data_IF_064494900234
#
_entry.id   IF_064494900234
#
_cell.length_a   1.000
_cell.length_b   1.000
_cell.length_c   1.000
_cell.angle_alpha   90.00
_cell.angle_beta   90.00
_cell.angle_gamma   90.00
#
_symmetry.space_group_name_H-M   'P 1'
#
loop_
_entity.id
_entity.type
_entity.pdbx_description
1 polymer ?
#
# COMPACT_ATOMS: atom_id res chain seq x y z
N UNK A 1 21.60 -23.52 7.65
CA UNK A 1 20.42 -23.29 9.15
C UNK A 1 19.69 -22.58 9.09
N UNK A 2 19.37 -21.03 8.85
CA UNK A 2 18.08 -20.47 8.94
C UNK A 2 17.50 -20.68 7.74
N UNK A 3 18.31 -20.94 6.44
CA UNK A 3 16.68 -21.67 5.40
C UNK A 3 16.38 -23.00 5.36
N UNK A 4 16.79 -23.94 6.20
CA UNK A 4 16.83 -25.26 6.48
C UNK A 4 15.79 -25.18 7.84
N UNK A 5 15.49 -24.00 9.28
CA UNK A 5 14.65 -24.01 9.90
C UNK A 5 13.77 -23.28 8.78
N UNK A 6 13.33 -22.33 8.34
CA UNK A 6 12.44 -21.59 7.37
C UNK A 6 11.62 -22.98 7.07
N UNK A 7 12.34 -23.71 6.13
CA UNK A 7 11.66 -25.08 5.27
C UNK A 7 11.02 -25.67 6.26
N UNK A 8 11.50 -26.06 7.45
CA UNK A 8 10.33 -27.08 8.48
C UNK A 8 9.41 -25.61 9.13
N UNK A 9 9.29 -24.69 9.50
CA UNK A 9 8.33 -24.20 9.81
C UNK A 9 7.20 -23.94 8.90
N UNK A 10 8.27 -23.97 6.90
CA UNK A 10 6.78 -23.66 6.54
C UNK A 10 6.26 -24.85 6.42
N UNK A 11 6.83 -26.48 6.20
CA UNK A 11 6.18 -27.76 6.48
C UNK A 11 5.22 -28.01 7.76
N UNK A 12 5.35 -27.21 8.99
CA UNK A 12 4.80 -27.76 9.97
C UNK A 12 3.06 -27.61 9.76
N UNK A 13 2.13 -28.15 9.35
CA UNK A 13 1.04 -28.12 9.86
C UNK A 13 0.17 -27.74 11.10
N UNK A 14 0.21 -26.25 10.34
CA UNK A 14 -0.78 -25.66 11.93
C UNK A 14 0.46 -24.66 11.83
N UNK A 15 1.84 -24.37 11.41
CA UNK A 15 2.48 -23.37 11.46
C UNK A 15 2.31 -22.64 11.08
N UNK A 16 3.25 -20.99 11.90
CA UNK A 16 3.15 -19.67 11.62
C UNK A 16 3.10 -18.84 10.24
N UNK A 17 3.47 -20.22 9.21
CA UNK A 17 2.72 -20.10 7.85
C UNK A 17 2.04 -20.82 6.83
N UNK A 18 1.17 -21.82 7.69
CA UNK A 18 0.23 -21.96 7.37
C UNK A 18 -1.01 -21.29 6.54
N UNK A 19 -1.93 -21.29 6.10
CA UNK A 19 -2.71 -20.78 5.35
C UNK A 19 -3.86 -19.70 6.13
N UNK A 20 -3.43 -19.47 7.24
CA UNK A 20 -4.18 -18.26 8.06
C UNK A 20 -3.53 -17.31 7.17
N UNK A 21 -3.98 -15.77 7.68
CA UNK A 21 -3.65 -14.32 7.16
C UNK A 21 -1.97 -14.41 8.01
N UNK A 22 -1.21 -13.71 7.24
CA UNK A 22 0.22 -13.42 7.65
C UNK A 22 0.36 -12.58 8.89
N UNK A 23 1.07 -13.03 9.97
CA UNK A 23 0.78 -12.17 11.46
C UNK A 23 2.36 -12.13 11.22
N UNK A 24 2.94 -10.98 11.23
CA UNK A 24 4.19 -10.78 10.99
C UNK A 24 4.89 -11.42 12.31
N UNK A 25 4.45 -10.82 13.82
CA UNK A 25 5.08 -11.22 14.80
C UNK A 25 5.06 -12.96 15.16
N UNK A 26 3.77 -13.89 14.34
CA UNK A 26 3.42 -15.08 14.68
C UNK A 26 4.93 -16.12 13.70
N UNK A 27 5.36 -15.16 12.32
CA UNK A 27 6.71 -15.76 11.86
C UNK A 27 7.75 -15.43 11.91
N UNK A 28 8.31 -14.35 12.63
CA UNK A 28 9.52 -14.07 13.17
C UNK A 28 9.38 -14.56 14.36
N UNK A 29 8.43 -14.55 15.57
CA UNK A 29 8.59 -15.29 16.73
C UNK A 29 8.41 -16.64 16.78
N UNK A 30 8.25 -17.46 15.47
CA UNK A 30 8.39 -19.01 14.88
C UNK A 30 9.61 -19.04 14.36
N UNK A 31 10.36 -18.39 13.70
CA UNK A 31 12.11 -18.03 13.14
C UNK A 31 13.16 -17.61 14.45
N UNK A 32 12.47 -16.83 15.32
CA UNK A 32 13.57 -17.24 16.45
C UNK A 32 13.59 -17.55 17.65
N UNK A 33 12.36 -18.96 17.88
CA UNK A 33 12.29 -19.60 18.95
C UNK A 33 13.22 -20.59 17.75
N UNK A 34 12.50 -21.08 16.76
CA UNK A 34 13.81 -22.11 15.42
C UNK A 34 15.27 -21.66 16.04
N UNK A 35 15.76 -20.07 16.09
CA UNK A 35 16.80 -20.25 16.18
C UNK A 35 17.85 -20.01 17.11
N UNK A 36 16.90 -20.53 18.43
CA UNK A 36 17.48 -20.50 20.12
C UNK A 36 17.36 -19.08 20.39
N UNK A 37 16.67 -18.74 20.24
CA UNK A 37 16.72 -16.90 20.74
C UNK A 37 15.41 -16.90 21.09
N UNK A 38 14.80 -17.04 21.69
CA UNK A 38 13.58 -17.19 22.30
C UNK A 38 13.27 -16.02 23.54
N UNK A 39 14.27 -14.76 23.33
CA UNK A 39 14.38 -13.93 24.56
C UNK A 39 14.50 -12.81 23.98
N UNK A 40 14.15 -12.47 22.76
CA UNK A 40 13.88 -11.18 21.93
C UNK A 40 12.64 -10.74 22.24
N UNK A 41 12.62 -9.75 22.97
CA UNK A 41 12.02 -8.75 23.59
C UNK A 41 10.97 -7.67 22.62
N UNK A 42 10.65 -8.01 21.45
CA UNK A 42 10.23 -7.13 20.26
C UNK A 42 9.43 -6.41 20.66
N UNK A 43 9.51 -5.34 19.79
CA UNK A 43 8.24 -4.34 20.32
C UNK A 43 6.82 -4.30 19.53
N UNK A 44 6.90 -5.64 19.02
CA UNK A 44 5.50 -5.83 18.74
C UNK A 44 4.66 -7.50 19.07
N UNK A 45 5.43 -8.02 20.44
CA UNK A 45 5.18 -9.39 20.52
C UNK A 45 4.23 -9.84 21.23
N UNK A 46 3.92 -8.60 22.25
CA UNK A 46 2.54 -8.55 23.36
C UNK A 46 1.40 -8.25 23.19
N UNK A 47 0.54 -8.53 23.34
CA UNK A 47 -1.23 -8.79 23.32
C UNK A 47 -1.52 -6.88 23.86
N UNK A 48 -0.45 -6.64 24.29
CA UNK A 48 -0.37 -4.89 24.94
C UNK A 48 0.03 -4.61 23.66
N UNK A 49 -1.23 -4.09 22.28
CA UNK A 49 -0.74 -3.59 21.19
C UNK A 49 0.00 -2.44 22.12
N UNK A 50 0.99 -1.86 21.55
CA UNK A 50 1.71 -0.30 21.43
C UNK A 50 0.22 0.48 21.33
N UNK A 51 0.17 1.14 21.92
CA UNK A 51 -1.01 2.20 22.21
C UNK A 51 -0.17 3.43 20.30
N UNK A 52 -1.15 3.09 19.47
CA UNK A 52 -1.00 3.67 18.08
C UNK A 52 -1.05 4.70 18.03
N UNK A 53 -0.20 5.72 18.30
CA UNK A 53 -0.15 7.17 18.45
C UNK A 53 -1.56 7.52 17.41
N UNK A 54 -2.70 7.92 18.29
CA UNK A 54 -3.69 8.49 17.40
C UNK A 54 -2.99 9.48 16.57
N UNK A 55 -2.68 9.25 15.35
CA UNK A 55 -2.40 10.23 14.42
C UNK A 55 -3.67 11.06 13.89
N UNK A 56 -3.99 12.27 14.29
CA UNK A 56 -4.58 12.93 14.31
C UNK A 56 -4.42 13.20 12.94
N UNK A 57 -5.03 12.59 12.11
CA UNK A 57 -5.36 12.70 10.32
C UNK A 57 -5.88 14.24 10.07
N UNK A 58 -4.86 14.94 9.84
CA UNK A 58 -5.29 16.42 9.79
C UNK A 58 -5.99 16.21 8.42
N UNK A 59 -7.21 16.49 9.00
CA UNK A 59 -8.65 16.48 7.76
C UNK A 59 -7.81 17.59 7.43
N UNK A 60 -7.87 17.30 5.40
CA UNK A 60 -7.56 18.53 4.77
C UNK A 60 -8.84 19.17 4.77
N UNK A 61 -8.84 20.34 5.72
CA UNK A 61 -10.03 21.62 5.75
C UNK A 61 -9.93 22.69 4.84
N UNK A 62 -8.93 22.31 3.47
CA UNK A 62 -9.29 23.40 2.47
C UNK A 62 -9.24 22.10 1.53
N UNK A 63 -10.61 21.62 1.43
CA UNK A 63 -11.57 21.67 0.13
C UNK A 63 -11.16 21.19 -1.40
N UNK A 64 -10.44 20.58 -1.90
CA UNK A 64 -9.88 19.90 -3.02
C UNK A 64 -10.26 18.28 -2.79
N UNK A 65 -11.60 18.59 -3.29
CA UNK A 65 -12.45 17.33 -3.31
C UNK A 65 -11.33 15.91 -4.45
N UNK A 66 -10.37 15.85 -5.11
CA UNK A 66 -9.65 15.36 -6.07
C UNK A 66 -8.58 14.87 -4.85
N UNK A 67 -7.36 15.78 -4.11
CA UNK A 67 -6.74 15.02 -3.34
C UNK A 67 -7.90 14.78 -1.94
N UNK A 68 -8.70 14.69 -1.34
CA UNK A 68 -9.60 14.25 -0.29
C UNK A 68 -9.63 12.76 -0.71
N UNK A 69 -9.79 12.35 -1.97
CA UNK A 69 -10.15 10.75 -2.37
C UNK A 69 -8.50 9.91 -1.85
N UNK A 70 -7.65 10.80 -2.41
CA UNK A 70 -5.62 10.26 -2.16
C UNK A 70 -5.79 10.28 -0.59
N UNK A 71 -5.89 11.35 -0.03
CA UNK A 71 -5.61 11.44 1.41
C UNK A 71 -6.51 10.09 2.39
N UNK A 72 -7.64 9.80 2.33
CA UNK A 72 -8.70 8.85 2.86
C UNK A 72 -7.98 7.41 2.73
N UNK A 73 -7.05 7.27 1.38
CA UNK A 73 -6.74 5.86 1.05
C UNK A 73 -5.52 5.63 1.40
N UNK A 74 -4.80 6.87 0.73
CA UNK A 74 -3.12 6.68 0.70
C UNK A 74 -2.05 7.38 1.76
N UNK A 75 -2.87 8.15 2.44
CA UNK A 75 -2.07 8.72 3.65
C UNK A 75 -1.27 8.29 5.16
N UNK A 76 -1.74 7.13 4.74
CA UNK A 76 -1.14 6.33 5.92
C UNK A 76 0.21 5.78 5.66
N UNK A 77 0.26 5.38 4.39
CA UNK A 77 1.78 5.19 3.59
C UNK A 77 2.63 6.48 3.11
N UNK A 78 1.51 7.31 2.31
CA UNK A 78 2.44 8.35 1.34
C UNK A 78 2.81 9.62 2.32
N UNK A 79 2.25 9.59 3.24
CA UNK A 79 2.67 10.79 3.80
C UNK A 79 3.69 11.30 4.89
N UNK A 80 4.77 10.43 5.23
CA UNK A 80 5.81 10.51 6.06
C UNK A 80 6.90 11.07 5.50
N UNK A 81 7.65 11.72 6.32
CA UNK A 81 9.37 12.47 5.91
C UNK A 81 10.14 11.64 5.40
N UNK A 82 9.54 9.81 5.62
CA UNK A 82 11.03 8.86 5.02
C UNK A 82 10.45 8.84 3.13
N UNK A 83 11.42 8.42 2.72
CA UNK A 83 11.98 8.28 1.30
C UNK A 83 10.79 7.40 0.73
N UNK A 84 10.66 6.50 1.46
CA UNK A 84 9.81 4.68 1.19
C UNK A 84 8.85 4.89 2.31
N UNK A 85 7.82 4.25 1.76
CA UNK A 85 7.38 4.42 0.57
C UNK A 85 7.32 6.13 -0.10
N UNK A 86 6.96 6.20 -1.43
CA UNK A 86 7.54 7.60 -1.96
C UNK A 86 6.18 8.28 -1.17
N UNK A 87 6.65 9.48 -0.92
CA UNK A 87 5.71 10.55 -0.09
C UNK A 87 5.46 11.43 -0.73
N UNK A 88 4.29 11.57 -1.44
CA UNK A 88 3.69 12.32 -3.06
C UNK A 88 2.36 12.52 -2.21
N UNK A 89 2.20 12.22 -1.20
CA UNK A 89 1.09 13.30 -0.18
C UNK A 89 1.59 14.37 0.88
N UNK A 90 2.75 14.11 1.24
CA UNK A 90 3.65 15.35 1.65
C UNK A 90 3.53 16.63 1.50
N UNK A 91 3.62 17.73 1.92
CA UNK A 91 3.67 19.04 1.84
C UNK A 91 2.54 20.24 1.71
N UNK A 92 2.24 21.57 0.72
CA UNK A 92 1.44 22.51 0.84
C UNK A 92 0.34 21.21 -0.38
N UNK A 93 -1.04 21.92 -0.51
CA UNK A 93 -1.60 20.99 -1.62
C UNK A 93 -1.42 21.09 -2.88
N UNK A 94 -0.55 22.26 -3.32
CA UNK A 94 -0.26 22.40 -4.56
C UNK A 94 0.99 21.25 -5.07
N UNK A 95 2.08 21.65 -3.73
CA UNK A 95 3.57 20.32 -3.57
C UNK A 95 2.67 18.62 -3.72
N UNK A 96 1.37 18.54 -3.22
CA UNK A 96 0.58 17.36 -2.48
C UNK A 96 -0.05 17.13 -4.40
N UNK A 97 -0.56 17.65 -5.35
CA UNK A 97 -0.79 17.27 -6.47
C UNK A 97 -0.02 17.54 -7.56
N UNK A 98 1.43 18.10 -7.48
CA UNK A 98 2.32 17.63 -8.25
C UNK A 98 3.47 16.86 -7.89
N UNK A 99 3.04 16.29 -6.58
CA UNK A 99 3.50 14.79 -6.37
C UNK A 99 2.72 13.63 -7.11
N UNK A 100 1.84 13.69 -6.65
CA UNK A 100 0.50 12.95 -7.27
C UNK A 100 0.63 12.10 -8.95
N UNK A 101 1.13 13.60 -9.63
CA UNK A 101 0.91 14.45 -10.90
C UNK A 101 1.85 13.56 -11.23
N UNK A 102 3.55 13.63 -10.78
CA UNK A 102 4.90 12.72 -11.03
C UNK A 102 4.76 11.63 -10.47
N UNK A 103 4.00 10.72 -9.49
CA UNK A 103 3.68 9.80 -9.53
C UNK A 103 2.35 8.85 -10.10
N UNK A 104 2.17 9.59 -11.25
CA UNK A 104 0.53 8.81 -11.80
C UNK A 104 0.84 8.17 -12.62
N UNK A 105 1.71 7.72 -13.51
CA UNK A 105 1.61 6.27 -14.09
C UNK A 105 2.01 5.20 -13.34
N UNK A 106 3.04 4.76 -12.23
CA UNK A 106 2.83 4.40 -10.99
C UNK A 106 2.04 3.89 -10.36
N UNK A 107 0.94 5.03 -9.81
CA UNK A 107 0.20 4.89 -9.14
C UNK A 107 -0.94 4.25 -10.14
N UNK A 108 -1.50 4.77 -11.30
CA UNK A 108 -2.28 3.79 -12.13
C UNK A 108 -2.33 2.66 -12.09
N UNK A 109 -0.78 2.10 -12.26
CA UNK A 109 -0.39 0.67 -12.92
C UNK A 109 -0.75 0.29 -11.38
N UNK A 110 -0.65 0.78 -10.27
CA UNK A 110 -0.66 -0.27 -9.09
C UNK A 110 -2.56 -0.05 -8.82
N UNK A 111 -3.27 0.61 -9.33
CA UNK A 111 -4.59 0.89 -9.04
C UNK A 111 -5.20 -0.14 -10.08
N UNK A 112 -4.41 -0.64 -11.29
CA UNK A 112 -4.93 -1.27 -12.14
C UNK A 112 -4.90 -2.93 -11.79
N UNK A 113 -3.81 -2.77 -10.59
CA UNK A 113 -3.86 -4.30 -10.22
C UNK A 113 -4.89 -5.28 -9.99
N UNK A 114 -5.83 -4.23 -8.98
CA UNK A 114 -6.89 -4.56 -8.52
C UNK A 114 -8.02 -5.35 -9.35
N UNK A 115 -7.85 -4.49 -10.97
CA UNK A 115 -8.75 -5.56 -12.16
C UNK A 115 -8.61 -7.11 -12.23
N UNK A 116 -7.18 -7.33 -11.78
CA UNK A 116 -6.71 -8.55 -11.82
C UNK A 116 -6.76 -9.38 -11.26
N UNK A 117 -6.88 -10.62 -11.13
CA UNK A 117 -7.03 -11.82 -10.09
C UNK A 117 -5.41 -12.07 -9.39
N UNK A 118 -5.59 -12.39 -8.44
CA UNK A 118 -4.34 -12.67 -7.30
C UNK A 118 -2.90 -13.05 -8.14
N UNK A 119 -3.00 -14.51 -8.81
CA UNK A 119 -2.24 -14.91 -9.43
C UNK A 119 -2.11 -14.16 -10.32
N UNK A 120 -2.45 -13.32 -11.24
CA UNK A 120 -2.20 -13.03 -12.49
C UNK A 120 -1.44 -11.35 -11.86
N UNK A 121 -1.56 -10.88 -11.18
CA UNK A 121 -0.60 -9.68 -10.53
C UNK A 121 0.76 -9.68 -10.88
N UNK A 122 1.13 -8.90 -11.51
CA UNK A 122 2.76 -8.40 -11.69
C UNK A 122 3.05 -7.67 -10.57
N UNK A 123 2.31 -6.95 -9.67
CA UNK A 123 2.97 -6.14 -8.70
C UNK A 123 1.26 -6.51 -7.59
N UNK A 124 1.77 -5.89 -6.41
CA UNK A 124 0.56 -6.18 -5.61
C UNK A 124 -0.04 -4.34 -5.73
N UNK A 125 -1.62 -4.99 -5.37
CA UNK A 125 -2.83 -3.64 -5.82
C UNK A 125 -2.21 -2.33 -4.83
N UNK A 126 -2.16 -1.23 -5.25
CA UNK A 126 -2.54 0.02 -3.87
C UNK A 126 -3.83 0.57 -3.99
N UNK A 127 -4.38 0.92 -3.04
CA UNK A 127 -3.59 0.68 -1.61
C UNK A 127 -3.85 -1.28 -1.17
N UNK A 128 -3.30 -1.87 -0.55
CA UNK A 128 -3.17 -3.02 0.00
C UNK A 128 -4.78 -3.57 0.19
N UNK A 129 -5.15 -4.76 0.40
CA UNK A 129 -6.40 -5.24 0.54
C UNK A 129 -6.79 -4.58 2.15
N UNK A 130 -5.46 -5.21 2.74
CA UNK A 130 -5.20 -5.02 4.39
C UNK A 130 -5.70 -3.57 4.82
N UNK A 131 -4.80 -2.81 3.86
CA UNK A 131 -5.35 -1.59 4.42
C UNK A 131 -6.49 -0.87 4.29
N UNK A 132 -7.38 -1.22 3.36
CA UNK A 132 -8.72 -0.23 3.05
C UNK A 132 -9.64 -1.16 4.03
N UNK A 133 -9.52 -2.74 4.65
CA UNK A 133 -10.07 -3.16 5.77
C UNK A 133 -11.21 -3.85 5.31
N UNK A 134 -11.04 -4.28 3.56
CA UNK A 134 -12.03 -5.70 2.72
C UNK A 134 -12.08 -6.82 3.23
N UNK A 135 -13.69 -6.99 4.16
CA UNK A 135 -13.59 -8.13 4.46
C UNK A 135 -14.31 -9.27 2.79
N UNK A 136 -14.55 -10.23 2.87
CA UNK A 136 -14.91 -11.10 1.21
C UNK A 136 -16.06 -10.77 0.15
N UNK A 137 -17.02 -9.95 1.35
CA UNK A 137 -17.92 -8.71 1.00
C UNK A 137 -18.08 -7.74 -0.08
N UNK A 138 -17.00 -7.07 0.68
CA UNK A 138 -16.90 -5.79 0.79
C UNK A 138 -15.91 -5.38 -0.95
N UNK A 139 -14.95 -6.15 -1.51
CA UNK A 139 -14.79 -5.88 -2.89
C UNK A 139 -15.28 -5.10 -3.65
N UNK A 140 -16.24 -5.96 -3.90
CA UNK A 140 -17.51 -4.92 -5.13
C UNK A 140 -17.80 -3.82 -4.66
N UNK A 141 -18.22 -3.48 -3.50
CA UNK A 141 -18.19 -1.79 -2.97
C UNK A 141 -16.90 -1.21 -3.19
N UNK A 142 -15.97 -1.59 -3.08
CA UNK A 142 -14.51 -0.88 -3.01
C UNK A 142 -14.36 -0.44 -4.39
N UNK A 143 -14.54 -1.34 -5.37
CA UNK A 143 -14.33 -1.99 -6.60
C UNK A 143 -14.68 -0.64 -7.63
N UNK A 144 -16.50 -0.41 -7.42
CA UNK A 144 -17.44 0.51 -7.50
C UNK A 144 -17.33 1.82 -6.88
N UNK A 145 -16.66 1.96 -5.85
CA UNK A 145 -16.60 3.43 -5.27
C UNK A 145 -15.62 4.38 -5.01
N UNK A 146 -15.24 3.56 -3.98
CA UNK A 146 -13.68 4.01 -3.36
C UNK A 146 -12.43 4.34 -4.65
N UNK A 147 -12.52 2.88 -5.02
CA UNK A 147 -11.24 2.47 -6.23
C UNK A 147 -11.91 3.63 -7.55
N UNK A 148 -12.81 3.69 -8.13
CA UNK A 148 -12.92 4.37 -9.42
C UNK A 148 -12.76 6.01 -8.69
N UNK A 149 -13.72 6.49 -7.52
CA UNK A 149 -12.77 7.70 -7.19
C UNK A 149 -11.80 8.21 -7.07
N UNK A 150 -10.68 7.16 -6.78
CA UNK A 150 -9.62 7.48 -6.80
C UNK A 150 -8.48 7.48 -8.29
N UNK A 151 -9.50 6.53 -9.02
CA UNK A 151 -8.59 6.34 -10.75
C UNK A 151 -9.14 7.69 -11.04
N UNK A 152 -10.87 8.24 -11.00
CA UNK A 152 -10.92 9.13 -11.63
C UNK A 152 -9.92 11.08 -11.09
N UNK A 153 -10.09 11.01 -10.21
CA UNK A 153 -9.29 11.86 -9.31
C UNK A 153 -7.66 12.08 -9.64
N UNK A 154 -6.86 10.59 -10.00
CA UNK A 154 -5.73 10.62 -10.66
C UNK A 154 -5.91 11.45 -12.38
N UNK A 155 -6.54 10.64 -12.97
CA UNK A 155 -7.33 11.43 -13.98
C UNK A 155 -6.67 12.99 -14.16
N UNK A 156 -7.77 13.83 -13.30
CA UNK A 156 -8.25 14.95 -13.53
C UNK A 156 -6.69 15.79 -13.00
N UNK A 157 -6.07 15.03 -11.67
CA UNK A 157 -4.77 15.78 -11.03
C UNK A 157 -3.72 15.87 -12.25
N UNK A 158 -3.57 14.70 -13.11
CA UNK A 158 -2.74 14.73 -14.19
C UNK A 158 -2.93 15.37 -15.31
N UNK A 159 -4.20 15.79 -15.66
CA UNK A 159 -4.77 16.40 -16.69
C UNK A 159 -4.01 17.87 -16.58
N UNK A 160 -4.74 18.60 -15.37
CA UNK A 160 -4.57 19.44 -15.00
C UNK A 160 -2.62 20.09 -14.91
N UNK A 161 -2.37 19.10 -14.69
CA UNK A 161 -0.39 19.18 -14.43
C UNK A 161 -0.17 18.98 -15.82
N UNK A 162 -0.87 18.84 -16.88
CA UNK A 162 -0.39 18.14 -18.16
C UNK A 162 0.51 17.33 -18.25
N UNK A 163 0.21 16.07 -17.24
CA UNK A 163 1.12 14.55 -17.36
C UNK A 163 0.35 13.74 -17.79
N UNK A 164 0.97 13.24 -19.44
CA UNK A 164 0.03 12.30 -19.82
C UNK A 164 0.01 10.91 -19.30
N UNK A 165 -1.57 10.45 -19.50
CA UNK A 165 -1.78 8.65 -18.80
C UNK A 165 -2.01 7.82 -19.94
N UNK A 166 -1.96 6.41 -19.95
CA UNK A 166 -2.54 5.96 -20.72
C UNK A 166 -3.61 5.84 -20.37
N UNK A 167 -4.47 5.10 -21.53
CA UNK A 167 -5.79 4.33 -21.07
C UNK A 167 -5.83 3.37 -20.25
N UNK A 168 -7.57 3.65 -19.48
CA UNK A 168 -7.00 2.42 -18.32
C UNK A 168 -6.83 0.74 -18.53
N UNK A 169 -7.30 0.55 -19.57
CA UNK A 169 -6.92 -0.60 -19.83
C UNK A 169 -5.64 -1.06 -21.01
N UNK A 170 -4.82 0.46 -21.18
CA UNK A 170 -3.26 0.08 -21.15
C UNK A 170 -2.75 0.44 -19.79
N UNK A 171 -3.26 0.87 -19.10
CA UNK A 171 -2.50 1.16 -17.77
C UNK A 171 -1.33 0.21 -17.08
N UNK A 172 -1.31 -1.26 -17.79
CA UNK A 172 -0.47 -2.07 -17.30
C UNK A 172 0.29 -2.80 -18.91
N UNK A 173 -0.25 -2.25 -19.63
CA UNK A 173 0.50 -2.32 -21.21
C UNK A 173 2.08 -2.35 -21.02
N UNK A 174 3.06 -1.29 -20.26
CA UNK A 174 4.26 -1.03 -20.22
C UNK A 174 4.52 -2.03 -18.60
N UNK A 175 5.72 -2.99 -18.69
CA UNK A 175 6.38 -2.78 -17.48
C UNK A 175 6.43 -1.93 -16.61
N UNK A 176 6.31 -2.03 -15.51
CA UNK A 176 6.19 -1.11 -14.38
C UNK A 176 7.62 -0.61 -13.86
N UNK A 177 8.97 -1.65 -14.07
CA UNK A 177 10.49 -0.85 -14.29
C UNK A 177 10.34 -0.09 -15.36
N UNK A 178 9.83 0.20 -16.13
CA UNK A 178 9.52 1.15 -17.35
C UNK A 178 9.33 2.63 -17.24
N UNK A 179 8.28 2.43 -16.43
CA UNK A 179 7.51 3.88 -15.94
C UNK A 179 8.41 4.63 -15.43
N UNK A 180 7.90 5.81 -15.19
CA UNK A 180 8.62 7.04 -14.70
C UNK A 180 8.07 6.66 -13.22
N UNK A 181 9.93 7.34 -12.69
CA UNK A 181 10.03 6.87 -11.20
C UNK A 181 9.43 7.31 -10.41
N UNK A 182 8.75 7.69 -9.14
CA UNK A 182 8.01 8.02 -8.62
C UNK A 182 8.73 8.63 -7.55
N UNK A 183 9.64 10.11 -8.02
CA UNK A 183 10.49 10.48 -6.54
C UNK A 183 10.04 11.39 -5.96
N UNK A 184 10.56 11.27 -4.15
CA UNK A 184 10.03 12.13 -3.71
C UNK A 184 10.38 13.64 -3.69
N UNK A 185 9.24 14.63 -3.10
CA UNK A 185 9.26 16.01 -3.39
C UNK A 185 10.64 16.37 -2.55
N UNK A 186 11.28 17.06 -3.24
CA UNK A 186 12.74 17.67 -2.69
C UNK A 186 12.03 18.94 -1.62
#
# INVERSE_FOLDING_TARGET
RVAEKLGRLALDAGGPLDSGPFVRARVLGGLFDALGDSNINWCCSGDAGLPMPVVERPVMTNGDPLLAAFFQVCAACHRSDEPFPPNFLAGSPEQVRHGVAQCAERIQYRLAMWDHAPGHRSKSPMPPRQTVGLGDGELEAWSRGPLQRLRNALYQIAAQESVPLPARDDATARPYADLRACLPTS
#
